data_IF_250387820634
#
_entry.id   IF_250387820634
#
_cell.length_a   1.000
_cell.length_b   1.000
_cell.length_c   1.000
_cell.angle_alpha   90.00
_cell.angle_beta   90.00
_cell.angle_gamma   90.00
#
_symmetry.space_group_name_H-M   'P 1'
#
loop_
_entity.id
_entity.type
_entity.pdbx_description
1 polymer ?
#
# COMPACT_ATOMS: atom_id res chain seq x y z
N UNK A 1 -4.52 -8.43 -3.82
CA UNK A 1 -3.41 -7.18 -4.52
C UNK A 1 -2.11 -8.06 -4.51
N UNK A 2 -1.75 -7.61 -6.08
CA UNK A 2 -0.29 -7.92 -6.53
C UNK A 2 0.64 -6.79 -7.01
N UNK A 3 1.96 -6.67 -6.79
CA UNK A 3 2.79 -5.31 -7.60
C UNK A 3 2.84 -5.52 -8.75
N UNK A 4 2.12 -4.61 -9.71
CA UNK A 4 2.31 -3.98 -10.64
C UNK A 4 3.34 -3.20 -11.32
N UNK A 5 4.12 -2.98 -10.21
CA UNK A 5 5.29 -1.80 -11.36
C UNK A 5 6.15 -1.43 -9.77
N UNK A 6 7.15 -1.18 -10.19
CA UNK A 6 8.15 -0.45 -8.72
C UNK A 6 9.10 0.66 -9.56
N UNK A 7 9.26 1.39 -9.15
CA UNK A 7 10.23 2.45 -9.25
C UNK A 7 11.69 2.44 -8.26
N UNK A 8 12.77 2.17 -8.41
CA UNK A 8 13.80 2.43 -7.58
C UNK A 8 14.40 3.62 -7.63
N UNK A 9 15.03 4.35 -6.88
CA UNK A 9 16.55 5.31 -7.16
C UNK A 9 16.95 5.43 -5.48
N UNK A 10 18.41 5.97 -5.76
CA UNK A 10 19.52 5.87 -4.67
C UNK A 10 20.66 7.36 -5.39
N UNK A 11 20.45 8.27 -4.83
CA UNK A 11 21.16 8.45 -4.63
C UNK A 11 22.51 7.97 -3.73
N UNK A 12 23.81 8.01 -3.78
CA UNK A 12 24.94 7.43 -3.68
C UNK A 12 24.30 6.96 -1.80
N UNK A 13 24.76 5.33 -1.99
CA UNK A 13 24.85 4.33 -0.87
C UNK A 13 23.65 3.03 -0.85
N UNK A 14 22.88 2.66 0.35
CA UNK A 14 22.31 1.60 0.29
C UNK A 14 20.92 2.05 -0.50
N UNK A 15 20.45 1.09 -0.81
CA UNK A 15 18.95 0.93 -1.77
C UNK A 15 18.24 0.17 -0.95
N UNK A 16 16.83 0.52 -1.21
CA UNK A 16 15.99 -0.82 -1.13
C UNK A 16 15.25 -0.95 -1.95
N UNK A 17 15.08 -2.82 -1.64
CA UNK A 17 14.78 -3.05 -2.89
C UNK A 17 14.05 -4.21 -2.42
N UNK A 18 12.67 -3.76 -2.50
CA UNK A 18 11.45 -5.57 -1.73
C UNK A 18 11.60 -6.47 -3.16
N UNK A 19 10.55 -7.68 -2.80
CA UNK A 19 10.56 -8.66 -3.34
C UNK A 19 9.17 -7.92 -3.86
N UNK A 20 9.59 -8.21 -5.16
CA UNK A 20 8.05 -7.48 -6.06
C UNK A 20 6.77 -9.12 -6.21
N UNK A 21 7.21 -10.05 -6.13
CA UNK A 21 6.59 -11.43 -6.44
C UNK A 21 5.70 -11.87 -4.92
N UNK A 22 6.15 -11.22 -3.71
CA UNK A 22 6.09 -11.76 -2.78
C UNK A 22 4.10 -11.37 -2.52
N UNK A 23 3.69 -12.13 -2.02
CA UNK A 23 1.81 -11.91 -2.10
C UNK A 23 2.08 -10.49 -0.86
N UNK A 24 1.24 -9.65 -0.73
CA UNK A 24 1.57 -8.59 0.04
C UNK A 24 0.26 -8.79 0.98
N UNK A 25 0.99 -8.89 2.21
CA UNK A 25 0.33 -9.29 3.76
C UNK A 25 -0.36 -7.43 4.32
N UNK A 26 -1.62 -7.97 4.06
CA UNK A 26 -2.88 -6.49 4.00
C UNK A 26 -3.31 -5.79 5.43
N UNK A 27 -2.72 -6.52 6.44
CA UNK A 27 -2.15 -5.83 7.64
C UNK A 27 -1.33 -5.56 8.42
N UNK A 28 0.03 -5.83 7.55
CA UNK A 28 1.56 -5.42 8.25
C UNK A 28 1.64 -4.35 7.19
N UNK A 29 1.32 -4.02 5.84
CA UNK A 29 1.74 -3.29 4.67
C UNK A 29 0.92 -2.07 4.46
N UNK A 30 2.05 -1.19 4.37
CA UNK A 30 1.29 0.38 4.37
C UNK A 30 0.08 0.13 3.20
N UNK A 31 0.67 -0.40 1.78
CA UNK A 31 -0.49 -0.16 0.71
C UNK A 31 -1.57 -1.08 1.09
N UNK A 32 -1.35 -2.32 1.97
CA UNK A 32 -2.22 -3.07 2.62
C UNK A 32 -3.34 -2.62 3.32
N UNK A 33 -2.84 -1.89 4.33
CA UNK A 33 -3.88 -1.06 5.28
C UNK A 33 -4.41 0.06 4.54
N UNK A 34 -4.00 1.26 3.22
CA UNK A 34 -4.62 1.42 2.56
C UNK A 34 -5.62 1.04 1.93
N UNK A 35 -5.64 -0.33 0.86
CA UNK A 35 -6.75 -0.76 0.61
C UNK A 35 -7.56 -1.46 1.51
N UNK A 36 -7.14 -1.97 2.71
CA UNK A 36 -8.26 -2.35 3.54
C UNK A 36 -8.90 -0.66 4.33
N UNK A 37 -8.37 0.37 4.05
CA UNK A 37 -9.00 1.48 4.65
C UNK A 37 -10.06 1.75 4.01
N UNK A 38 -10.10 1.42 2.57
CA UNK A 38 -10.62 1.94 1.48
C UNK A 38 -12.44 1.25 1.23
N UNK A 39 -12.35 0.15 2.09
CA UNK A 39 -13.78 -0.78 2.26
C UNK A 39 -14.38 -0.41 3.72
N UNK A 40 -15.44 -0.95 3.99
CA UNK A 40 -16.28 -0.99 5.06
C UNK A 40 -15.51 -1.77 6.08
N UNK A 41 -15.63 -1.46 7.56
CA UNK A 41 -14.95 -2.70 8.45
C UNK A 41 -14.83 -4.23 8.19
N UNK A 42 -16.08 -4.54 8.04
CA UNK A 42 -16.64 -5.98 7.75
C UNK A 42 -15.84 -6.60 6.63
N UNK A 43 -15.78 -5.95 5.40
CA UNK A 43 -14.77 -6.57 4.71
C UNK A 43 -13.46 -6.20 4.78
N UNK A 44 -12.89 -5.19 5.54
CA UNK A 44 -11.44 -5.30 6.08
C UNK A 44 -11.33 -6.39 6.71
N UNK A 45 -12.17 -6.56 7.46
CA UNK A 45 -11.41 -7.88 8.50
C UNK A 45 -11.42 -8.76 8.01
N UNK A 46 -12.35 -9.48 7.10
CA UNK A 46 -12.51 -10.76 6.30
C UNK A 46 -11.52 -10.87 5.45
N UNK A 47 -11.16 -9.45 4.99
CA UNK A 47 -9.88 -9.89 3.21
C UNK A 47 -8.55 -10.12 4.58
N UNK A 48 -8.19 -9.03 5.51
CA UNK A 48 -7.56 -9.57 6.47
C UNK A 48 -7.26 -10.78 7.27
N UNK A 49 -8.16 -11.58 7.69
CA UNK A 49 -8.59 -12.66 8.55
C UNK A 49 -8.18 -13.87 7.27
N UNK A 50 -8.38 -13.94 6.17
CA UNK A 50 -7.87 -14.53 5.23
C UNK A 50 -6.49 -14.67 4.34
N UNK A 51 -5.78 -13.05 4.48
CA UNK A 51 -4.46 -12.78 4.60
C UNK A 51 -3.68 -13.11 5.45
N UNK A 52 -4.34 -13.81 6.78
CA UNK A 52 -3.48 -13.71 7.65
C UNK A 52 -3.28 -13.52 9.26
N UNK A 53 -3.97 -12.68 9.17
CA UNK A 53 -4.19 -11.79 10.46
C UNK A 53 -4.32 -12.92 11.57
N UNK A 54 -3.72 -12.94 12.77
CA UNK A 54 -4.00 -13.59 13.60
C UNK A 54 -3.16 -14.83 13.98
N UNK A 55 -2.26 -15.27 12.80
CA UNK A 55 -1.75 -16.25 12.56
C UNK A 55 0.02 -15.78 12.97
N UNK A 56 0.67 -17.04 13.44
CA UNK A 56 1.99 -16.79 13.65
C UNK A 56 2.91 -16.44 12.07
N UNK A 57 4.16 -15.38 11.87
CA UNK A 57 4.42 -15.56 11.14
C UNK A 57 5.52 -16.38 10.52
N UNK A 58 4.92 -17.14 9.96
CA UNK A 58 6.07 -18.40 9.95
C UNK A 58 6.67 -18.91 8.86
N UNK A 59 6.85 -17.72 8.17
CA UNK A 59 7.92 -17.11 7.31
C UNK A 59 8.33 -15.72 6.85
N UNK A 60 8.12 -15.55 8.11
CA UNK A 60 8.95 -14.11 8.49
C UNK A 60 8.18 -12.66 7.85
N UNK A 61 7.20 -13.11 7.28
CA UNK A 61 6.22 -12.62 6.41
C UNK A 61 6.26 -11.08 7.31
N UNK A 62 6.38 -10.46 8.35
CA UNK A 62 6.23 -9.75 9.10
C UNK A 62 6.88 -9.47 10.32
N UNK A 63 6.89 -8.73 10.25
CA UNK A 63 7.60 -8.70 11.80
C UNK A 63 7.46 -8.04 13.06
N UNK A 64 7.44 -8.45 14.56
CA UNK A 64 6.92 -8.50 15.75
C UNK A 64 6.03 -7.38 15.93
N UNK A 65 6.38 -5.76 15.46
CA UNK A 65 5.63 -4.82 15.29
C UNK A 65 4.44 -4.96 14.63
N UNK A 66 4.41 -5.80 13.54
CA UNK A 66 2.83 -5.99 13.02
C UNK A 66 1.86 -5.84 13.51
N UNK A 67 0.58 -5.31 13.29
CA UNK A 67 -0.78 -5.48 13.47
C UNK A 67 -1.23 -7.09 13.34
N UNK A 68 -1.49 -7.67 14.58
CA UNK A 68 -2.28 -9.15 15.12
C UNK A 68 -3.22 -9.55 15.41
N UNK A 69 -4.34 -8.38 15.33
CA UNK A 69 -5.34 -8.52 15.86
C UNK A 69 -6.48 -7.60 15.32
N UNK A 70 -7.49 -8.13 15.27
CA UNK A 70 -9.11 -7.03 14.64
C UNK A 70 -9.27 -5.96 15.43
N UNK A 71 -8.81 -6.01 17.24
CA UNK A 71 -8.68 -4.77 17.60
C UNK A 71 -7.52 -3.85 17.45
N UNK A 72 -6.39 -4.30 17.45
CA UNK A 72 -5.63 -3.53 16.37
C UNK A 72 -5.59 -3.17 15.01
N UNK A 73 -6.46 -3.63 14.05
CA UNK A 73 -6.27 -3.39 12.93
C UNK A 73 -7.24 -2.40 12.66
N UNK A 74 -8.95 -2.00 13.34
CA UNK A 74 -9.66 -1.53 13.26
C UNK A 74 -9.36 0.11 13.13
N UNK A 75 -8.69 0.54 14.32
CA UNK A 75 -7.89 1.55 14.90
C UNK A 75 -7.15 2.32 13.89
N UNK A 76 -6.72 1.60 13.40
CA UNK A 76 -5.33 1.93 12.31
C UNK A 76 -5.86 1.84 11.12
N UNK A 77 -6.65 1.33 10.82
CA UNK A 77 -7.47 1.77 9.21
C UNK A 77 -8.11 3.59 9.37
N UNK A 78 -8.75 3.38 10.82
CA UNK A 78 -9.42 4.38 11.00
C UNK A 78 -8.34 6.28 10.86
N UNK A 79 -6.99 5.88 11.64
CA UNK A 79 -6.27 6.59 11.34
C UNK A 79 -5.51 6.43 10.09
N UNK A 80 -5.51 5.91 9.10
CA UNK A 80 -5.43 5.34 8.04
C UNK A 80 -6.30 6.54 7.36
N UNK A 81 -8.38 6.04 7.33
CA UNK A 81 -8.91 7.13 6.58
C UNK A 81 -8.82 8.81 6.99
N UNK A 82 -8.80 9.04 8.74
CA UNK A 82 -8.45 10.56 9.08
C UNK A 82 -7.12 11.14 8.25
N UNK A 83 -5.87 10.45 8.55
CA UNK A 83 -4.54 11.28 7.80
C UNK A 83 -4.42 11.01 5.90
N UNK A 84 -5.29 10.16 5.52
CA UNK A 84 -5.77 9.78 4.34
C UNK A 84 -4.55 9.57 3.38
N UNK A 85 -3.34 8.68 4.57
CA UNK A 85 -2.59 8.06 4.27
C UNK A 85 -1.93 6.66 5.08
N UNK A 86 -1.72 5.56 4.35
CA UNK A 86 -1.10 4.66 5.34
C UNK A 86 0.53 4.86 5.63
N UNK A 87 0.59 4.27 6.68
CA UNK A 87 2.00 4.64 7.20
C UNK A 87 2.14 3.06 8.02
N UNK A 88 3.46 2.65 7.45
CA UNK A 88 3.97 1.15 8.19
C UNK A 88 4.92 1.82 8.44
N UNK A 89 5.74 1.30 9.93
CA UNK A 89 7.22 1.66 10.41
C UNK A 89 7.65 0.35 11.11
N UNK A 90 8.25 -0.13 10.26
CA UNK A 90 8.79 -1.82 10.16
C UNK A 90 7.66 -3.38 10.74
N UNK A 91 6.85 -2.44 10.55
CA UNK A 91 5.84 -3.94 10.44
C UNK A 91 6.04 -5.21 9.68
N UNK A 92 6.30 -4.37 8.12
CA UNK A 92 6.96 -5.35 7.50
C UNK A 92 8.45 -6.15 7.04
N UNK A 93 9.13 -5.09 7.67
CA UNK A 93 10.25 -5.60 7.01
C UNK A 93 11.10 -4.70 8.65
N UNK A 94 12.15 -5.17 9.32
CA UNK A 94 12.92 -4.14 10.30
C UNK A 94 13.49 -3.86 9.12
N UNK A 95 14.05 -2.02 10.08
CA UNK A 95 14.70 -0.73 9.29
C UNK A 95 14.16 0.11 8.16
N UNK A 96 12.37 -0.88 8.26
CA UNK A 96 11.49 -0.47 6.61
C UNK A 96 10.97 1.10 7.00
N UNK A 97 10.81 1.89 6.66
CA UNK A 97 9.14 2.63 6.72
C UNK A 97 8.51 2.91 5.60
N UNK A 98 7.23 2.79 5.46
CA UNK A 98 6.80 3.01 4.01
C UNK A 98 5.42 3.87 4.10
N UNK A 99 5.01 4.63 3.09
CA UNK A 99 4.00 5.47 3.14
C UNK A 99 3.12 4.85 1.87
N UNK A 100 1.97 5.01 2.10
CA UNK A 100 0.72 4.93 0.71
C UNK A 100 -0.66 5.64 0.72
N UNK A 101 -0.82 5.54 -0.56
CA UNK A 101 -2.22 6.63 -0.98
C UNK A 101 -2.68 5.62 -1.70
N UNK A 102 -3.98 5.85 -2.17
CA UNK A 102 -5.11 4.83 -2.79
C UNK A 102 -5.07 5.89 -3.70
N UNK A 103 -5.12 4.86 -4.66
CA UNK A 103 -5.72 5.24 -6.46
C UNK A 103 -6.88 4.96 -6.62
N UNK A 104 -7.87 5.86 -7.06
CA UNK A 104 -9.07 5.75 -7.06
C UNK A 104 -9.75 6.66 -8.61
N UNK A 105 -10.51 5.64 -9.10
CA UNK A 105 -11.41 5.64 -9.98
C UNK A 105 -11.88 7.35 -9.93
N UNK A 106 -11.95 7.77 -10.94
CA UNK A 106 -12.60 9.56 -11.61
C UNK A 106 -14.19 9.25 -11.57
N UNK A 107 -14.82 8.09 -11.93
CA UNK A 107 -16.24 7.92 -11.89
C UNK A 107 -17.10 7.94 -11.02
N UNK A 108 -16.23 7.13 -9.43
CA UNK A 108 -17.12 6.64 -8.55
C UNK A 108 -16.27 6.77 -7.26
N UNK A 109 -14.95 7.23 -7.50
CA UNK A 109 -14.24 7.37 -6.22
C UNK A 109 -13.96 5.74 -5.44
N UNK A 110 -14.31 4.63 -5.83
CA UNK A 110 -13.45 3.71 -5.74
C UNK A 110 -12.33 3.46 -5.86
N UNK A 111 -11.65 2.64 -4.73
CA UNK A 111 -10.20 2.46 -4.72
C UNK A 111 -9.57 1.53 -5.70
N UNK A 112 -8.93 1.40 -6.77
CA UNK A 112 -8.65 0.42 -7.62
C UNK A 112 -7.59 0.07 -7.65
N UNK A 113 -7.03 0.35 -6.88
CA UNK A 113 -5.43 0.35 -6.47
C UNK A 113 -4.32 0.94 -5.11
N UNK A 114 -3.25 0.89 -4.92
CA UNK A 114 -2.49 1.85 -3.86
C UNK A 114 -1.03 1.65 -4.50
N UNK A 115 -0.38 2.96 -4.13
CA UNK A 115 1.05 3.83 -4.70
C UNK A 115 1.82 4.22 -3.12
N UNK A 116 3.05 3.18 -2.94
CA UNK A 116 3.69 3.84 -1.84
C UNK A 116 5.10 3.95 -2.41
N UNK A 117 5.72 4.55 -1.47
CA UNK A 117 7.12 4.90 -1.25
C UNK A 117 8.12 4.56 0.27
N UNK A 118 8.64 3.65 -0.22
CA UNK A 118 9.20 2.73 1.09
C UNK A 118 10.81 2.80 1.01
N UNK A 119 11.66 2.98 2.14
CA UNK A 119 12.97 3.00 2.18
C UNK A 119 13.46 2.92 3.66
N UNK A 120 14.39 2.81 4.09
CA UNK A 120 15.45 2.62 5.22
C UNK A 120 14.98 3.43 5.97
N UNK A 121 14.64 3.76 7.50
CA UNK A 121 14.35 4.47 8.56
C UNK A 121 15.14 5.86 8.47
N UNK A 122 16.13 5.55 8.15
CA UNK A 122 17.48 6.62 8.27
C UNK A 122 17.30 7.88 7.23
N UNK A 123 16.12 7.25 6.51
CA UNK A 123 15.57 8.62 5.03
C UNK A 123 14.39 8.71 5.04
N UNK A 124 13.44 8.07 5.36
CA UNK A 124 12.15 7.76 5.57
C UNK A 124 11.54 8.39 7.16
N UNK A 125 12.19 9.55 7.44
CA UNK A 125 11.80 10.11 8.61
C UNK A 125 10.50 11.05 8.39
N UNK A 126 10.10 10.92 9.98
CA UNK A 126 8.87 11.42 10.22
C UNK A 126 8.37 13.19 9.43
N UNK A 127 9.70 13.99 9.84
CA UNK A 127 9.50 15.23 9.21
C UNK A 127 9.36 15.16 7.38
N UNK A 128 9.62 13.92 7.12
CA UNK A 128 9.41 14.24 5.34
C UNK A 128 7.86 13.59 5.10
N UNK A 129 6.82 12.98 6.11
CA UNK A 129 5.92 12.34 5.63
C UNK A 129 5.08 13.31 4.92
N UNK A 130 4.82 14.38 5.18
CA UNK A 130 4.09 15.22 4.50
C UNK A 130 4.27 15.70 3.15
N UNK A 131 5.77 15.85 2.85
CA UNK A 131 6.11 15.83 1.54
C UNK A 131 6.48 14.48 0.92
N UNK A 132 6.52 13.37 1.28
CA UNK A 132 6.46 12.27 0.82
C UNK A 132 4.16 12.21 0.42
N UNK A 133 4.01 12.17 1.50
CA UNK A 133 2.30 12.14 0.86
C UNK A 133 1.98 13.07 0.00
N UNK A 134 2.59 13.94 -0.12
CA UNK A 134 2.31 15.09 -1.49
C UNK A 134 2.77 14.74 -2.76
N UNK A 135 3.68 14.10 -2.79
CA UNK A 135 4.70 13.29 -4.38
C UNK A 135 3.38 12.10 -4.32
N UNK A 136 3.10 11.09 -3.64
CA UNK A 136 2.17 9.92 -3.42
C UNK A 136 0.68 10.74 -4.06
N UNK A 137 0.10 11.54 -3.54
CA UNK A 137 -1.29 12.10 -3.91
C UNK A 137 -1.01 13.08 -5.55
N UNK A 138 -0.38 13.23 -5.54
CA UNK A 138 -0.06 14.05 -6.93
C UNK A 138 -0.22 12.46 -8.09
N UNK A 139 0.70 11.51 -8.04
CA UNK A 139 1.90 10.60 -8.81
C UNK A 139 0.14 9.50 -8.79
N UNK A 140 -0.37 9.64 -7.49
CA UNK A 140 -1.88 8.36 -7.93
C UNK A 140 -3.19 9.59 -8.63
N UNK A 141 -3.23 10.18 -8.37
CA UNK A 141 -4.61 11.29 -8.90
C UNK A 141 -4.16 11.40 -10.29
N UNK A 142 -3.14 11.36 -10.80
CA UNK A 142 -2.52 11.17 -12.26
C UNK A 142 -2.92 9.42 -12.62
N UNK A 143 -2.58 8.39 -11.88
CA UNK A 143 -2.90 7.21 -12.23
C UNK A 143 -4.47 6.78 -12.38
N UNK A 144 -5.06 7.71 -11.20
CA UNK A 144 -6.57 7.85 -11.47
C UNK A 144 -6.87 8.18 -12.43
N UNK A 145 -6.76 9.16 -12.82
CA UNK A 145 -7.34 9.88 -14.05
C UNK A 145 -7.26 9.46 -15.37
N UNK A 146 -6.36 8.63 -15.86
CA UNK A 146 -5.70 7.43 -16.83
C UNK A 146 -6.85 5.87 -16.68
N UNK A 147 -7.45 5.79 -15.51
CA UNK A 147 -8.12 4.30 -14.81
C UNK A 147 -9.70 4.49 -14.84
N UNK A 148 -10.48 3.39 -15.28
CA UNK A 148 -9.50 1.95 -16.21
C UNK A 148 -8.63 2.05 -17.61
N UNK A 149 -7.82 2.03 -18.06
CA UNK A 149 -7.24 2.29 -19.31
C UNK A 149 -7.87 1.83 -20.34
N UNK A 150 -9.20 2.58 -20.60
CA UNK A 150 -9.24 2.04 -21.81
C UNK A 150 -8.61 1.50 -22.94
N UNK A 151 -8.78 0.38 -23.49
CA UNK A 151 -8.02 -0.68 -24.15
C UNK A 151 -7.88 -0.14 -25.97
N UNK A 152 -6.28 1.00 -25.74
CA UNK A 152 -6.30 1.28 -27.56
C UNK A 152 -6.90 -0.01 -28.42
N UNK A 153 -7.79 0.05 -29.15
CA UNK A 153 -8.39 -0.87 -30.03
C UNK A 153 -7.86 -2.00 -30.45
N UNK A 154 -9.35 -2.72 -29.52
CA UNK A 154 -9.21 -4.29 -30.77
C UNK A 154 -9.47 -4.24 -31.69
N UNK A 155 -8.79 -3.31 -32.50
CA UNK A 155 -9.58 -3.50 -34.48
C UNK A 155 -8.55 -4.45 -35.00
N UNK A 156 -8.69 -5.62 -34.73
CA UNK A 156 -8.32 -6.88 -35.28
C UNK A 156 -9.82 -7.42 -36.08
N UNK A 157 -10.12 -7.98 -37.14
CA UNK A 157 -11.30 -8.52 -37.70
C UNK A 157 -11.75 -7.44 -38.39
N UNK A 158 -12.76 -7.31 -39.59
CA UNK A 158 -12.38 -8.09 -40.79
C UNK A 158 -12.11 -7.21 -42.25
N UNK A 159 -11.32 -7.94 -43.21
CA UNK A 159 -11.54 -8.22 -44.53
C UNK A 159 -11.07 -8.90 -45.39
#
# INVERSE_FOLDING_TARGET
LAWLAASQGAAPGLMYSPSMHSPIVLHATSVGKVWLAGMPNDQAIEYALRGGLGKASASGAWTPKAITSVEQLIPELERTRQRGYGLVVEEAEPGVVALAVPVRSLPDGVVVGTMSIAGPLTRVQPERYEAFYALLQQASAKLGAVWPRQSVGAHVSEA
#
